data_IF_261254324108
#
_entry.id   IF_261254324108
#
_cell.length_a   1.000
_cell.length_b   1.000
_cell.length_c   1.000
_cell.angle_alpha   90.00
_cell.angle_beta   90.00
_cell.angle_gamma   90.00
#
_symmetry.space_group_name_H-M   'P 1'
#
loop_
_entity.id
_entity.type
_entity.pdbx_description
1 polymer ?
#
# COMPACT_ATOMS: atom_id res chain seq x y z
N UNK A 1 30.65 -3.60 50.46
CA UNK A 1 31.36 -1.96 49.45
C UNK A 1 30.28 -1.95 47.96
N UNK A 2 29.70 -0.53 48.30
CA UNK A 2 29.46 -0.43 47.08
C UNK A 2 30.09 0.87 47.08
N UNK A 3 30.43 1.57 45.98
CA UNK A 3 31.13 2.86 45.22
C UNK A 3 29.59 3.67 44.88
N UNK A 4 29.40 4.58 45.29
CA UNK A 4 28.08 5.81 44.87
C UNK A 4 29.34 6.60 43.69
N UNK A 5 29.61 6.42 42.75
CA UNK A 5 29.98 7.37 41.44
C UNK A 5 28.87 8.39 41.48
N UNK A 6 29.09 9.49 41.97
CA UNK A 6 28.01 10.70 41.62
C UNK A 6 28.74 11.80 40.35
N UNK A 7 28.09 11.55 39.62
CA UNK A 7 28.70 12.29 38.13
C UNK A 7 27.85 13.79 38.20
N UNK A 8 28.61 14.75 38.65
CA UNK A 8 28.32 15.98 38.88
C UNK A 8 27.92 17.14 37.17
N UNK A 9 26.81 16.95 37.01
CA UNK A 9 26.57 17.72 35.81
C UNK A 9 26.22 19.43 36.28
N UNK A 10 27.10 20.66 36.25
CA UNK A 10 26.84 21.81 36.56
C UNK A 10 26.13 22.48 35.19
N UNK A 11 24.62 22.35 36.57
CA UNK A 11 23.89 23.41 35.37
C UNK A 11 23.99 25.23 36.52
N UNK A 12 24.11 25.77 36.08
CA UNK A 12 24.14 27.26 36.29
C UNK A 12 23.16 27.82 35.92
N UNK A 13 21.90 27.83 36.99
CA UNK A 13 20.86 29.06 36.84
C UNK A 13 21.47 30.08 37.58
N UNK A 14 21.30 31.44 37.06
CA UNK A 14 20.98 32.44 38.11
C UNK A 14 19.72 32.68 38.38
N UNK A 15 19.23 32.54 39.36
CA UNK A 15 17.78 33.44 40.01
C UNK A 15 18.09 33.88 40.99
N UNK A 16 17.69 35.25 40.87
CA UNK A 16 17.63 35.96 42.06
C UNK A 16 16.44 35.97 43.20
N UNK A 17 17.81 36.55 44.66
CA UNK A 17 17.10 36.17 45.59
C UNK A 17 15.72 37.07 45.34
N UNK A 18 14.82 36.40 46.11
CA UNK A 18 13.47 36.25 46.24
C UNK A 18 12.64 35.81 46.59
N UNK A 19 12.92 34.54 47.05
CA UNK A 19 12.28 32.94 47.67
C UNK A 19 12.58 31.92 48.77
N UNK A 20 13.93 31.95 49.01
CA UNK A 20 13.94 31.09 50.41
C UNK A 20 13.27 30.53 51.30
N UNK A 21 11.21 30.76 51.25
CA UNK A 21 10.82 29.74 52.01
C UNK A 21 10.89 28.58 51.39
N UNK A 22 10.61 28.87 49.93
CA UNK A 22 9.57 27.40 49.57
C UNK A 22 10.41 26.74 49.07
N UNK A 23 11.62 26.69 48.66
CA UNK A 23 12.74 25.79 49.00
C UNK A 23 12.87 24.62 49.81
N UNK A 24 12.92 24.98 51.24
CA UNK A 24 12.90 24.33 51.88
C UNK A 24 12.10 23.55 52.52
N UNK A 25 10.82 23.71 51.94
CA UNK A 25 9.18 22.92 51.97
C UNK A 25 9.34 22.17 50.73
N UNK A 26 10.17 21.83 49.70
CA UNK A 26 10.47 20.69 48.74
C UNK A 26 11.30 20.08 49.28
N UNK A 27 12.33 19.78 50.00
CA UNK A 27 13.10 19.03 50.73
C UNK A 27 13.24 17.71 51.43
N UNK A 28 11.45 18.30 52.18
CA UNK A 28 11.19 17.69 53.08
C UNK A 28 9.99 17.14 52.61
N UNK A 29 10.05 16.15 51.45
CA UNK A 29 8.94 15.06 50.77
C UNK A 29 10.09 14.33 50.15
N UNK A 30 11.19 14.32 50.52
CA UNK A 30 11.92 12.82 50.41
C UNK A 30 11.39 11.91 51.22
N UNK A 31 10.03 11.47 50.72
CA UNK A 31 9.32 9.92 50.81
C UNK A 31 10.24 9.44 49.98
N UNK A 32 11.24 8.09 50.28
CA UNK A 32 11.72 7.53 49.77
C UNK A 32 10.84 6.83 49.12
N UNK A 33 10.39 6.54 47.90
CA UNK A 33 9.65 5.76 47.18
C UNK A 33 10.16 4.25 47.43
N UNK A 34 10.41 3.92 48.21
CA UNK A 34 10.98 2.25 48.43
C UNK A 34 9.96 1.48 47.88
N UNK A 35 9.77 1.00 46.23
CA UNK A 35 9.16 -0.03 45.71
C UNK A 35 9.49 -0.94 46.94
N UNK A 36 8.02 -1.79 47.21
CA UNK A 36 8.03 -2.54 48.18
C UNK A 36 8.36 -4.00 47.25
N UNK A 37 9.73 -3.92 47.19
CA UNK A 37 10.72 -4.94 47.25
C UNK A 37 11.12 -5.68 48.34
N UNK A 38 9.98 -6.86 48.50
CA UNK A 38 10.41 -8.26 48.67
C UNK A 38 9.67 -9.54 48.47
N UNK A 39 10.37 -10.54 47.61
CA UNK A 39 9.68 -11.84 48.09
C UNK A 39 10.29 -12.60 49.23
N UNK A 40 10.39 -11.79 49.84
CA UNK A 40 11.19 -12.03 51.25
C UNK A 40 10.26 -12.11 52.88
N UNK A 41 10.69 -12.86 53.80
CA UNK A 41 9.84 -12.34 54.91
C UNK A 41 10.62 -11.51 55.86
N UNK A 42 9.93 -10.64 56.08
CA UNK A 42 10.09 -8.97 56.83
C UNK A 42 9.67 -9.26 58.33
N UNK A 43 10.38 -8.81 59.44
CA UNK A 43 9.72 -7.90 60.25
C UNK A 43 8.38 -7.38 60.14
N UNK A 44 7.05 -7.90 61.13
CA UNK A 44 5.96 -7.29 60.91
C UNK A 44 5.68 -5.73 61.09
N UNK A 45 5.26 -5.06 60.48
CA UNK A 45 4.84 -3.41 60.88
C UNK A 45 4.16 -3.58 61.64
N UNK A 46 3.90 -2.65 62.93
CA UNK A 46 2.76 -2.63 63.83
C UNK A 46 1.45 -1.48 63.89
N UNK A 47 0.70 -1.30 63.46
CA UNK A 47 -0.43 -0.07 64.15
C UNK A 47 -0.94 -0.39 65.07
N UNK A 48 -0.87 1.20 66.18
CA UNK A 48 -1.80 1.10 67.27
C UNK A 48 -2.62 1.55 66.88
N UNK A 49 -4.12 0.92 67.00
CA UNK A 49 -5.34 1.27 66.83
C UNK A 49 -6.12 1.55 68.44
N UNK A 50 -6.46 3.12 68.26
CA UNK A 50 -7.16 3.34 69.53
C UNK A 50 -7.99 2.35 70.06
N UNK A 51 -8.58 2.42 71.42
CA UNK A 51 -10.03 1.85 71.61
C UNK A 51 -10.57 2.47 72.95
N UNK A 52 -9.86 3.63 73.06
CA UNK A 52 -10.06 4.75 74.06
C UNK A 52 -8.73 5.67 74.34
N UNK A 53 -8.50 6.58 75.25
CA UNK A 53 -7.46 7.44 75.46
C UNK A 53 -6.35 7.30 76.47
N UNK A 54 -6.75 5.52 76.50
CA UNK A 54 -5.01 5.23 77.15
C UNK A 54 -5.52 3.44 76.58
N UNK A 55 -6.08 2.95 75.57
CA UNK A 55 -6.18 1.86 75.13
C UNK A 55 -5.91 1.43 73.72
N UNK A 56 -5.15 0.46 73.49
CA UNK A 56 -4.93 0.52 72.28
C UNK A 56 -4.43 -0.98 72.09
N UNK A 57 -4.99 -1.39 70.53
CA UNK A 57 -4.64 -2.55 70.61
C UNK A 57 -3.46 -2.44 69.27
N UNK A 58 -2.65 -3.51 69.51
CA UNK A 58 -1.43 -3.58 68.28
C UNK A 58 -1.95 -4.51 67.18
N UNK A 59 -2.14 -4.17 65.84
CA UNK A 59 -2.14 -4.82 64.79
C UNK A 59 -0.65 -5.25 64.01
N UNK A 60 -0.78 -6.27 63.70
CA UNK A 60 0.41 -6.47 62.72
C UNK A 60 -0.02 -7.16 61.18
N UNK A 61 1.54 -6.61 60.24
CA UNK A 61 0.82 -6.22 59.07
C UNK A 61 2.06 -6.39 58.14
N UNK A 62 2.01 -6.42 57.18
CA UNK A 62 2.91 -5.95 56.15
C UNK A 62 3.38 -4.55 55.81
N UNK A 63 4.61 -3.65 55.36
CA UNK A 63 4.50 -2.82 55.42
C UNK A 63 4.51 -2.12 54.00
N UNK A 64 3.18 -1.77 53.13
CA UNK A 64 3.48 -1.55 51.53
C UNK A 64 3.66 -0.34 51.40
N UNK A 65 4.01 0.13 50.47
CA UNK A 65 4.62 1.86 50.04
C UNK A 65 4.38 2.66 51.40
N UNK A 66 4.91 2.15 52.44
CA UNK A 66 5.08 3.14 53.57
C UNK A 66 3.43 2.88 54.50
N UNK A 67 2.98 2.39 54.38
CA UNK A 67 1.75 2.15 54.99
C UNK A 67 1.99 0.80 56.04
N UNK A 68 0.90 0.54 56.99
CA UNK A 68 1.36 -1.00 57.79
C UNK A 68 -0.18 -1.47 57.35
N UNK A 69 -0.13 -2.37 56.79
CA UNK A 69 -1.85 -3.28 56.14
C UNK A 69 -1.64 -4.01 56.54
N UNK A 70 -3.26 -4.85 57.06
CA UNK A 70 -3.36 -5.96 57.61
C UNK A 70 -2.79 -7.36 56.70
N UNK A 71 -2.57 -8.37 58.09
CA UNK A 71 -2.51 -9.68 56.86
C UNK A 71 -3.98 -10.36 56.39
N UNK A 72 -4.00 -10.18 55.52
CA UNK A 72 -4.82 -10.78 54.23
C UNK A 72 -5.46 -9.94 53.35
N UNK A 73 -5.13 -8.54 53.69
CA UNK A 73 -5.23 -7.44 52.60
C UNK A 73 -4.40 -7.23 51.55
N UNK A 74 -5.16 -6.88 50.16
CA UNK A 74 -5.17 -6.78 48.91
C UNK A 74 -5.19 -5.40 48.45
N UNK A 75 -3.76 -4.99 48.20
CA UNK A 75 -3.59 -3.77 47.93
C UNK A 75 -3.55 -3.52 46.66
N UNK A 76 -3.86 -3.06 45.29
CA UNK A 76 -3.98 -2.69 44.05
C UNK A 76 -2.77 -1.59 44.03
N UNK A 77 -1.81 -2.68 43.15
CA UNK A 77 -0.55 -1.36 42.67
C UNK A 77 -0.54 -0.70 41.09
N UNK A 78 -1.21 0.20 41.38
CA UNK A 78 -1.14 0.82 40.05
C UNK A 78 -0.17 2.06 39.60
N UNK A 79 0.91 1.91 38.89
CA UNK A 79 0.66 1.69 37.59
C UNK A 79 0.64 -0.21 37.28
N UNK A 80 1.95 -0.50 37.99
CA UNK A 80 2.21 -2.07 37.95
C UNK A 80 1.25 -2.91 37.45
N UNK A 81 -0.49 -2.60 37.65
CA UNK A 81 -1.28 -3.93 37.48
C UNK A 81 -1.21 -4.84 38.06
N UNK A 82 -0.36 -5.01 39.05
CA UNK A 82 0.24 -5.90 40.23
C UNK A 82 -1.47 -5.94 41.37
N UNK A 83 -1.36 -6.93 42.47
CA UNK A 83 -1.92 -6.73 43.37
C UNK A 83 -1.57 -7.34 44.41
N UNK A 84 -0.65 -6.29 45.95
CA UNK A 84 0.42 -6.59 47.03
C UNK A 84 -1.00 -7.36 47.51
N UNK A 85 -0.69 -8.72 48.16
CA UNK A 85 -1.23 -9.59 49.20
C UNK A 85 -0.29 -9.74 50.27
N UNK A 86 -0.89 -9.09 51.64
CA UNK A 86 -0.12 -9.21 52.95
C UNK A 86 -0.62 -10.25 53.50
N UNK A 87 0.60 -11.35 53.56
CA UNK A 87 0.21 -13.06 54.31
C UNK A 87 1.33 -12.76 55.30
N UNK A 88 0.98 -13.60 56.34
CA UNK A 88 1.78 -13.82 57.73
C UNK A 88 2.85 -15.28 57.43
N UNK A 89 3.94 -15.07 57.52
CA UNK A 89 4.48 -16.53 57.23
C UNK A 89 5.44 -16.90 58.78
N UNK A 90 4.80 -17.71 59.16
CA UNK A 90 5.49 -17.49 60.65
C UNK A 90 5.20 -16.70 61.68
N UNK A 91 6.28 -16.47 61.80
CA UNK A 91 6.53 -14.67 63.04
C UNK A 91 7.07 -13.17 62.24
N UNK A 92 7.04 -13.91 60.62
CA UNK A 92 7.28 -12.70 60.12
C UNK A 92 6.02 -12.32 59.09
N UNK A 93 6.37 -10.76 57.96
CA UNK A 93 5.17 -10.55 57.31
C UNK A 93 5.94 -10.94 55.75
N UNK A 94 5.20 -11.27 54.78
CA UNK A 94 5.47 -11.60 53.67
C UNK A 94 4.60 -10.69 52.60
N UNK A 95 5.09 -10.41 51.43
CA UNK A 95 4.10 -9.62 50.54
C UNK A 95 4.50 -10.26 49.40
N UNK A 96 3.07 -10.92 49.06
CA UNK A 96 2.75 -11.15 47.77
C UNK A 96 2.87 -10.37 46.66
N UNK A 97 3.21 -10.63 45.85
CA UNK A 97 2.33 -9.81 44.44
C UNK A 97 2.35 -10.78 43.34
N UNK A 98 0.77 -9.93 42.66
CA UNK A 98 0.66 -10.84 41.74
C UNK A 98 -0.10 -10.22 40.84
N UNK A 99 0.58 -10.56 39.13
CA UNK A 99 0.30 -9.76 38.22
C UNK A 99 -0.75 -9.84 37.62
N UNK A 100 -1.46 -8.72 37.59
CA UNK A 100 -3.34 -9.10 37.48
C UNK A 100 -4.10 -8.73 35.85
N UNK A 101 -3.22 -7.88 35.30
CA UNK A 101 -3.56 -7.05 33.91
C UNK A 101 -2.35 -6.63 32.96
N UNK A 102 -2.40 -6.29 31.81
CA UNK A 102 -1.49 -5.42 31.10
C UNK A 102 -1.87 -4.31 31.38
N UNK A 103 -0.58 -3.58 31.22
CA UNK A 103 -0.32 -1.86 31.39
C UNK A 103 -0.13 -1.29 30.36
N UNK A 104 -0.87 -0.27 29.92
CA UNK A 104 -0.88 0.55 28.73
C UNK A 104 -1.16 2.34 29.56
N UNK A 105 -0.64 2.76 28.78
CA UNK A 105 -0.90 4.53 28.90
C UNK A 105 -1.58 5.10 30.32
N UNK A 106 -1.47 4.86 31.70
CA UNK A 106 -0.98 4.90 32.62
C UNK A 106 -2.78 3.83 33.61
N UNK A 107 -3.31 3.21 32.34
CA UNK A 107 -4.37 2.48 32.86
C UNK A 107 -4.23 0.56 32.59
N UNK A 108 -4.61 -0.09 33.84
CA UNK A 108 -4.95 -1.42 33.81
C UNK A 108 -6.22 -2.00 33.21
N UNK A 109 -5.60 -2.98 32.15
CA UNK A 109 -6.59 -3.87 31.49
C UNK A 109 -6.38 -5.12 32.28
N UNK A 110 -8.06 -6.39 31.89
CA UNK A 110 -8.20 -7.44 32.42
C UNK A 110 -7.57 -8.33 31.52
N UNK A 111 -7.74 -9.60 31.78
CA UNK A 111 -7.67 -10.54 30.20
C UNK A 111 -9.09 -9.88 29.99
N UNK A 112 -8.36 -10.28 28.33
CA UNK A 112 -9.85 -10.18 27.46
C UNK A 112 -10.16 -9.35 26.98
N UNK A 113 -9.66 -7.81 27.70
CA UNK A 113 -9.54 -6.54 27.10
C UNK A 113 -9.28 -6.19 25.94
N UNK A 114 -10.05 -5.47 25.31
CA UNK A 114 -9.30 -5.05 23.79
C UNK A 114 -9.30 -3.72 23.40
N UNK A 115 -8.18 -3.28 22.98
CA UNK A 115 -7.38 -1.66 22.58
C UNK A 115 -7.42 -1.71 21.18
N UNK A 116 -7.95 -0.85 20.49
CA UNK A 116 -8.17 -0.62 19.09
C UNK A 116 -6.94 0.35 18.65
N UNK A 117 -5.62 0.02 17.45
CA UNK A 117 -4.76 1.20 17.30
C UNK A 117 -4.99 1.96 16.25
N UNK A 118 -6.14 2.97 16.20
CA UNK A 118 -6.11 3.16 14.98
C UNK A 118 -5.48 3.49 13.85
N UNK A 119 -4.59 3.65 14.06
CA UNK A 119 -3.28 3.87 13.41
C UNK A 119 -2.48 3.07 12.27
N UNK A 120 -2.81 1.56 12.99
CA UNK A 120 -2.19 0.54 12.16
C UNK A 120 -3.34 -0.37 11.90
N UNK A 121 -4.91 -0.20 11.92
CA UNK A 121 -5.45 -1.57 11.29
C UNK A 121 -5.74 -2.55 12.66
N UNK A 122 -5.07 -2.45 13.47
CA UNK A 122 -5.34 -3.66 14.35
C UNK A 122 -5.79 -3.43 15.60
N UNK A 123 -6.13 -4.68 16.90
CA UNK A 123 -6.06 -4.09 17.95
C UNK A 123 -5.49 -5.19 19.00
N UNK A 124 -5.08 -4.77 20.23
CA UNK A 124 -4.03 -5.28 21.11
C UNK A 124 -5.11 -6.10 21.86
N UNK A 125 -5.05 -7.44 22.50
CA UNK A 125 -5.76 -8.26 23.52
C UNK A 125 -4.64 -8.63 24.41
N UNK A 126 -5.60 -8.14 25.43
CA UNK A 126 -4.94 -8.28 26.72
C UNK A 126 -4.53 -9.90 27.31
N UNK A 127 -3.74 -10.65 27.31
CA UNK A 127 -4.03 -12.30 27.24
C UNK A 127 -2.75 -12.49 28.41
N UNK A 128 -3.54 -13.49 29.07
CA UNK A 128 -2.43 -14.31 30.00
C UNK A 128 -1.21 -15.67 29.32
N UNK A 129 -0.40 -15.87 29.02
CA UNK A 129 0.54 -16.27 28.85
C UNK A 129 0.38 -17.91 30.03
N UNK A 130 0.69 -18.91 29.40
CA UNK A 130 0.76 -20.26 30.47
C UNK A 130 1.74 -19.86 31.74
N UNK A 131 2.45 -19.14 31.70
CA UNK A 131 3.30 -19.13 32.45
C UNK A 131 2.66 -18.45 33.24
N UNK A 132 1.73 -17.83 33.57
CA UNK A 132 0.84 -16.39 34.51
C UNK A 132 1.54 -15.38 33.97
N UNK A 133 2.28 -14.42 32.81
CA UNK A 133 2.10 -13.42 32.77
C UNK A 133 1.47 -12.99 31.91
N UNK A 134 1.29 -11.36 32.23
CA UNK A 134 -0.03 -10.82 31.09
C UNK A 134 1.18 -10.21 29.80
N UNK A 135 0.77 -9.96 28.68
CA UNK A 135 1.06 -9.77 27.41
C UNK A 135 0.07 -8.93 26.75
N UNK A 136 0.42 -8.11 25.87
CA UNK A 136 -0.19 -7.55 24.92
C UNK A 136 -0.37 -8.35 23.76
N UNK A 137 -1.00 -8.76 22.90
CA UNK A 137 -1.36 -10.07 22.01
C UNK A 137 -1.75 -8.79 20.64
N UNK A 138 -0.97 -8.27 19.55
CA UNK A 138 -1.16 -7.90 18.57
C UNK A 138 -2.01 -8.45 17.74
N UNK A 139 -3.27 -8.61 17.00
CA UNK A 139 -3.92 -8.82 16.02
C UNK A 139 -4.61 -7.88 14.91
N UNK A 140 -3.66 -8.15 13.69
CA UNK A 140 -4.19 -7.14 12.63
C UNK A 140 -5.39 -7.92 11.95
N UNK A 141 -6.35 -6.71 11.48
CA UNK A 141 -7.66 -6.65 11.05
C UNK A 141 -7.76 -6.04 9.77
N UNK A 142 -6.59 -5.55 9.02
CA UNK A 142 -6.88 -4.88 7.39
C UNK A 142 -5.76 -4.26 7.24
N UNK A 143 -6.02 -3.55 6.05
CA UNK A 143 -4.79 -3.11 5.32
C UNK A 143 -5.13 -1.29 5.79
N UNK A 144 -3.79 -0.25 6.46
CA UNK A 144 -4.20 0.73 6.60
C UNK A 144 -3.70 1.78 4.68
N UNK A 145 -4.65 2.37 4.73
CA UNK A 145 -4.37 2.89 3.61
C UNK A 145 -5.02 5.03 3.59
N UNK A 146 -4.47 5.94 3.36
CA UNK A 146 -5.17 7.43 3.91
C UNK A 146 -6.00 7.37 5.04
N UNK A 147 -5.01 6.41 5.98
CA UNK A 147 -5.94 6.83 7.18
C UNK A 147 -6.68 5.88 7.54
N UNK A 148 -7.24 5.14 6.71
CA UNK A 148 -8.42 4.32 6.46
C UNK A 148 -8.32 2.64 6.38
N UNK A 149 -8.78 2.36 7.59
CA UNK A 149 -8.43 0.84 7.65
C UNK A 149 -9.38 -0.20 6.70
N UNK A 150 -9.01 -0.78 5.92
CA UNK A 150 -9.46 -1.36 4.96
C UNK A 150 -9.24 -3.18 5.32
N UNK A 151 -10.57 -3.65 4.75
CA UNK A 151 -11.45 -5.40 5.25
C UNK A 151 -10.19 -5.96 4.43
N UNK A 152 -9.40 -7.54 5.07
CA UNK A 152 -8.79 -8.14 4.12
C UNK A 152 -10.03 -8.99 2.84
N UNK A 153 -9.24 -8.90 1.60
CA UNK A 153 -10.03 -9.30 0.29
C UNK A 153 -10.22 -7.81 -0.35
N UNK A 154 -10.32 -6.75 0.58
CA UNK A 154 -10.44 -5.02 -0.22
C UNK A 154 -9.59 -5.16 -1.54
N UNK A 155 -10.16 -4.83 -2.65
CA UNK A 155 -9.18 -4.53 -4.16
C UNK A 155 -9.81 -2.99 -4.00
N UNK A 156 -8.85 -2.29 -4.52
CA UNK A 156 -8.56 -0.71 -4.80
C UNK A 156 -8.15 -0.52 -6.02
N UNK A 157 -8.90 -0.22 -6.92
CA UNK A 157 -8.41 0.49 -8.00
C UNK A 157 -7.15 1.32 -8.07
N UNK A 158 -5.77 1.52 -8.95
CA UNK A 158 -5.27 2.83 -8.42
C UNK A 158 -5.40 3.69 -9.96
N UNK A 159 -4.63 4.52 -9.40
CA UNK A 159 -4.66 5.86 -10.92
C UNK A 159 -4.10 5.19 -12.26
N UNK A 160 -3.29 3.90 -12.14
CA UNK A 160 -3.05 2.86 -13.42
C UNK A 160 -4.31 2.27 -13.40
N UNK A 161 -5.01 2.67 -14.46
CA UNK A 161 -6.27 1.75 -14.86
C UNK A 161 -5.80 0.47 -15.02
N UNK A 162 -4.56 -0.61 -14.93
CA UNK A 162 -4.15 -1.64 -14.91
C UNK A 162 -4.15 -2.39 -13.88
N UNK A 163 -3.89 -1.76 -12.68
CA UNK A 163 -2.87 -1.67 -11.58
C UNK A 163 -4.03 -1.54 -10.29
N UNK A 164 -4.21 -2.56 -9.36
CA UNK A 164 -4.58 -2.20 -8.22
C UNK A 164 -3.89 -3.01 -6.95
N UNK A 165 -4.47 -2.84 -6.04
CA UNK A 165 -4.10 -3.07 -4.49
C UNK A 165 -4.66 -3.69 -3.82
N UNK A 166 -4.53 -5.09 -3.40
CA UNK A 166 -5.45 -6.08 -2.89
C UNK A 166 -4.73 -6.24 -1.40
N UNK A 167 -5.88 -5.78 -0.43
CA UNK A 167 -5.56 -6.03 0.53
C UNK A 167 -5.60 -7.95 1.09
N UNK A 168 -4.27 -8.71 1.87
CA UNK A 168 -4.13 -10.19 1.89
C UNK A 168 -3.29 -10.18 3.10
N UNK A 169 -3.42 -11.34 3.78
CA UNK A 169 -2.01 -12.06 4.44
C UNK A 169 -0.94 -12.00 3.56
N UNK A 170 0.29 -11.35 3.97
CA UNK A 170 1.45 -11.49 3.28
C UNK A 170 1.91 -12.61 4.45
N UNK A 171 1.69 -12.51 5.57
CA UNK A 171 2.22 -13.68 6.48
C UNK A 171 1.04 -14.04 7.44
N UNK A 172 1.12 -15.34 8.00
CA UNK A 172 0.35 -15.37 9.30
C UNK A 172 0.07 -14.22 10.31
N UNK A 173 1.22 -13.61 10.43
CA UNK A 173 0.99 -12.37 11.43
C UNK A 173 0.98 -10.89 11.05
N UNK A 174 0.72 -10.85 9.70
CA UNK A 174 1.01 -9.54 8.64
C UNK A 174 0.13 -9.45 7.61
N UNK A 175 -0.72 -8.37 7.86
CA UNK A 175 -2.00 -7.86 6.63
C UNK A 175 -1.38 -6.59 5.63
N UNK A 176 -1.62 -6.77 4.42
CA UNK A 176 -0.81 -5.56 3.90
C UNK A 176 -1.24 -5.58 2.55
N UNK A 177 -1.17 -4.89 2.07
CA UNK A 177 -1.30 -4.44 0.40
C UNK A 177 -0.46 -4.80 -0.49
N UNK A 178 -0.85 -5.67 -1.29
CA UNK A 178 -0.26 -6.45 -2.69
C UNK A 178 -0.59 -5.44 -3.70
N UNK A 179 0.14 -5.05 -4.51
CA UNK A 179 0.17 -4.65 -6.05
C UNK A 179 -0.05 -5.68 -6.70
N UNK A 180 -0.91 -5.81 -7.74
CA UNK A 180 -1.33 -6.47 -8.42
C UNK A 180 -1.61 -5.80 -10.16
N UNK A 181 -0.52 -6.66 -10.93
CA UNK A 181 -1.54 -5.65 -12.41
C UNK A 181 -2.62 -6.66 -12.68
N UNK A 182 -3.66 -6.20 -13.44
CA UNK A 182 -4.77 -6.61 -13.69
C UNK A 182 -4.76 -6.72 -15.50
N UNK A 183 -4.18 -6.49 -16.51
CA UNK A 183 -4.17 -6.23 -17.52
C UNK A 183 -3.68 -5.07 -18.51
N UNK A 184 -3.74 -5.24 -19.31
CA UNK A 184 -2.53 -4.41 -20.91
C UNK A 184 -3.23 -3.04 -20.55
N UNK A 185 -2.63 -2.10 -20.88
CA UNK A 185 -3.06 -0.63 -21.29
C UNK A 185 -3.28 -0.54 -22.32
N UNK A 186 -4.30 -0.33 -22.98
CA UNK A 186 -4.70 0.04 -24.22
C UNK A 186 -5.24 1.23 -24.77
N UNK A 187 -5.33 2.51 -25.35
CA UNK A 187 -5.47 3.59 -25.30
C UNK A 187 -6.44 4.20 -24.50
N UNK A 188 -5.43 3.93 -23.28
CA UNK A 188 -5.53 4.50 -21.58
C UNK A 188 -6.62 3.80 -20.68
N UNK A 189 -7.44 2.97 -21.25
CA UNK A 189 -7.80 1.77 -20.91
C UNK A 189 -7.60 0.58 -20.83
N UNK A 190 -7.80 0.10 -19.15
CA UNK A 190 -7.42 -1.54 -18.84
C UNK A 190 -8.10 -2.51 -19.26
N UNK A 191 -7.44 -3.43 -20.71
CA UNK A 191 -8.15 -4.23 -21.12
C UNK A 191 -7.81 -5.93 -20.40
N UNK A 192 -8.42 -6.51 -20.29
CA UNK A 192 -8.69 -7.96 -19.88
C UNK A 192 -7.85 -8.72 -21.17
N UNK A 193 -7.21 -9.84 -20.30
CA UNK A 193 -6.71 -10.90 -21.29
C UNK A 193 -7.51 -11.44 -22.23
N UNK A 194 -7.40 -11.42 -23.93
CA UNK A 194 -7.97 -12.19 -24.62
C UNK A 194 -9.23 -10.89 -24.98
N UNK A 195 -8.94 -9.51 -25.07
CA UNK A 195 -9.89 -8.80 -25.12
C UNK A 195 -9.27 -8.03 -26.43
N UNK A 196 -9.86 -7.87 -27.50
CA UNK A 196 -9.18 -7.40 -28.43
C UNK A 196 -10.16 -5.96 -28.97
N UNK A 197 -9.25 -4.97 -29.28
CA UNK A 197 -9.56 -3.70 -29.64
C UNK A 197 -8.65 -3.26 -31.09
N UNK A 198 -9.82 -2.37 -32.21
CA UNK A 198 -9.34 -2.55 -33.42
C UNK A 198 -8.86 -1.11 -32.98
N UNK A 199 -7.87 -0.90 -33.69
CA UNK A 199 -7.33 0.57 -33.43
C UNK A 199 -6.47 0.98 -34.93
N UNK A 200 -7.92 2.46 -35.15
CA UNK A 200 -8.23 2.88 -36.90
C UNK A 200 -6.35 3.48 -36.76
N UNK A 201 -5.73 4.15 -35.79
CA UNK A 201 -4.85 4.51 -36.40
C UNK A 201 -3.37 3.87 -37.09
N UNK A 202 -3.60 2.25 -36.70
CA UNK A 202 -2.57 1.14 -36.55
C UNK A 202 -3.13 0.59 -37.73
N UNK A 203 -4.57 0.71 -38.20
CA UNK A 203 -5.21 -0.54 -38.79
C UNK A 203 -5.27 -2.04 -38.43
N UNK A 204 -5.67 -1.92 -37.05
CA UNK A 204 -4.60 -3.84 -36.30
C UNK A 204 -5.59 -3.75 -35.14
N UNK A 205 -6.00 -5.01 -34.83
CA UNK A 205 -6.49 -5.17 -33.74
C UNK A 205 -5.19 -5.30 -32.75
N UNK A 206 -5.49 -5.38 -31.65
CA UNK A 206 -4.33 -5.16 -30.29
C UNK A 206 -5.35 -5.99 -28.98
N UNK A 207 -4.71 -6.59 -29.13
CA UNK A 207 -4.94 -7.90 -28.06
C UNK A 207 -4.23 -7.67 -26.61
N UNK A 208 -5.15 -8.05 -25.02
CA UNK A 208 -3.82 -8.04 -24.27
C UNK A 208 -3.68 -9.94 -24.16
N UNK A 209 -2.74 -10.20 -23.48
CA UNK A 209 -1.97 -11.64 -23.53
C UNK A 209 -1.55 -11.43 -22.02
N UNK A 210 -1.30 -12.35 -21.71
CA UNK A 210 -0.32 -12.48 -20.01
C UNK A 210 1.18 -13.94 -20.36
N UNK A 211 2.41 -13.06 -20.65
CA UNK A 211 2.99 -14.21 -20.71
C UNK A 211 4.27 -14.30 -19.95
N UNK A 212 5.12 -14.97 -19.80
CA UNK A 212 6.37 -15.44 -18.95
C UNK A 212 6.79 -13.79 -18.15
N UNK A 213 7.06 -12.78 -19.27
CA UNK A 213 6.98 -11.35 -18.56
C UNK A 213 5.66 -10.35 -18.14
N UNK A 214 4.72 -11.29 -18.28
CA UNK A 214 3.49 -10.07 -17.73
C UNK A 214 2.43 -9.93 -18.73
N UNK A 215 1.63 -8.68 -18.62
CA UNK A 215 0.87 -8.71 -19.52
C UNK A 215 1.27 -7.84 -20.73
N UNK A 216 1.45 -8.02 -21.92
CA UNK A 216 1.69 -7.94 -22.90
C UNK A 216 0.80 -7.18 -24.07
N UNK A 217 0.53 -6.14 -24.73
CA UNK A 217 -0.19 -6.05 -25.98
C UNK A 217 0.33 -6.46 -27.26
N UNK A 218 -0.11 -7.37 -27.54
CA UNK A 218 0.36 -7.59 -29.05
C UNK A 218 -0.90 -7.11 -30.15
N UNK A 219 -0.06 -6.75 -30.78
CA UNK A 219 -0.42 -5.81 -32.21
C UNK A 219 -0.44 -6.87 -33.81
N UNK A 220 -1.88 -7.49 -33.83
CA UNK A 220 -1.78 -7.87 -35.39
C UNK A 220 -2.68 -6.68 -36.30
N UNK A 221 -1.25 -6.22 -36.99
CA UNK A 221 -2.06 -5.87 -38.56
C UNK A 221 -2.87 -6.22 -39.14
N UNK A 222 -4.14 -5.74 -39.90
CA UNK A 222 -4.61 -6.29 -40.63
C UNK A 222 -5.30 -5.46 -42.20
N UNK A 223 -4.73 -4.43 -42.10
CA UNK A 223 -5.28 -3.88 -43.45
C UNK A 223 -3.52 -2.42 -43.57
N UNK A 224 -3.83 -1.47 -43.88
CA UNK A 224 -3.26 -0.43 -44.79
C UNK A 224 -3.96 0.88 -43.91
N UNK A 225 -3.31 2.28 -43.98
CA UNK A 225 -4.01 3.58 -44.03
C UNK A 225 -3.78 4.10 -45.45
N UNK A 226 -4.75 4.27 -45.96
CA UNK A 226 -4.82 5.11 -47.24
C UNK A 226 -5.78 6.17 -47.05
N UNK A 227 -5.49 7.35 -47.58
CA UNK A 227 -6.04 8.87 -47.35
C UNK A 227 -6.77 8.94 -46.05
N UNK A 228 -5.94 8.48 -45.05
CA UNK A 228 -6.03 8.88 -43.69
C UNK A 228 -7.52 8.05 -43.02
N UNK A 229 -7.67 6.98 -43.71
CA UNK A 229 -8.83 5.24 -43.27
C UNK A 229 -7.90 4.18 -43.37
N UNK A 230 -8.67 3.20 -42.71
CA UNK A 230 -7.77 2.16 -42.35
C UNK A 230 -8.99 1.46 -44.02
N UNK A 231 -7.86 0.58 -44.41
CA UNK A 231 -8.60 -0.14 -45.43
C UNK A 231 -7.56 -1.64 -45.49
N UNK A 232 -8.64 -2.87 -45.69
CA UNK A 232 -8.70 -4.28 -45.48
C UNK A 232 -7.35 -4.33 -47.09
N UNK A 233 -6.53 -5.58 -45.89
CA UNK A 233 -5.16 -5.96 -47.14
C UNK A 233 -6.23 -6.60 -48.53
N UNK A 234 -5.46 -6.22 -49.19
CA UNK A 234 -5.91 -6.62 -50.81
C UNK A 234 -6.70 -5.67 -51.64
N UNK A 235 -7.44 -4.28 -50.40
CA UNK A 235 -8.19 -2.87 -51.04
C UNK A 235 -7.24 -2.44 -52.48
N UNK A 236 -7.93 -1.78 -53.47
CA UNK A 236 -7.18 -1.38 -54.60
C UNK A 236 -8.56 -0.13 -54.71
N UNK A 237 -8.26 1.25 -54.17
CA UNK A 237 -8.39 2.10 -54.32
C UNK A 237 -8.21 3.30 -55.22
N UNK A 238 -8.94 3.50 -56.68
CA UNK A 238 -8.23 4.38 -57.74
C UNK A 238 -8.59 5.94 -57.38
N UNK A 239 -7.46 6.39 -57.74
CA UNK A 239 -7.43 8.22 -57.31
C UNK A 239 -8.98 8.70 -58.08
N UNK A 240 -9.06 9.94 -58.42
CA UNK A 240 -9.76 10.68 -59.05
C UNK A 240 -10.20 10.88 -60.56
N UNK A 241 -8.48 10.71 -60.57
CA UNK A 241 -8.23 10.62 -62.00
C UNK A 241 -8.61 9.48 -62.93
N UNK A 242 -8.34 8.71 -62.21
CA UNK A 242 -8.54 6.49 -62.35
C UNK A 242 -7.06 6.55 -62.75
N UNK A 243 -5.96 7.18 -62.81
CA UNK A 243 -4.50 6.96 -62.80
C UNK A 243 -3.72 6.02 -61.97
N UNK A 244 -3.86 6.52 -60.60
CA UNK A 244 -3.24 5.87 -60.12
C UNK A 244 -3.99 4.74 -59.27
N UNK A 245 -3.91 3.37 -58.98
CA UNK A 245 -4.36 2.85 -57.89
C UNK A 245 -3.23 2.70 -56.74
N UNK A 246 -4.13 3.14 -55.57
CA UNK A 246 -3.17 2.88 -54.44
C UNK A 246 -3.92 1.74 -53.84
N UNK A 247 -2.85 0.56 -53.47
CA UNK A 247 -3.08 -0.83 -52.99
C UNK A 247 -2.71 -0.98 -52.00
N UNK A 248 -3.81 -1.58 -50.96
CA UNK A 248 -3.16 -2.31 -49.40
C UNK A 248 -2.89 -3.68 -49.81
N UNK A 249 -1.33 -3.64 -49.44
CA UNK A 249 -1.09 -5.39 -49.56
C UNK A 249 -0.04 -5.62 -48.40
N UNK A 250 0.31 -7.12 -48.30
CA UNK A 250 1.30 -7.59 -47.37
C UNK A 250 2.50 -7.69 -48.09
N UNK A 251 3.39 -7.02 -47.18
CA UNK A 251 4.62 -6.56 -47.02
C UNK A 251 5.74 -6.95 -45.94
N UNK A 252 6.37 -7.62 -45.92
CA UNK A 252 7.32 -8.62 -45.11
C UNK A 252 6.66 -8.91 -43.94
N UNK A 253 6.72 -8.34 -42.73
CA UNK A 253 6.20 -8.97 -41.95
C UNK A 253 4.93 -8.31 -41.58
N UNK A 254 4.33 -7.40 -42.26
CA UNK A 254 3.20 -6.34 -42.12
C UNK A 254 2.20 -6.03 -43.49
N UNK A 255 1.84 -4.92 -43.16
CA UNK A 255 1.29 -4.48 -44.11
C UNK A 255 1.19 -2.85 -44.45
N UNK A 256 1.39 -2.82 -46.04
CA UNK A 256 1.58 -1.47 -46.65
C UNK A 256 1.04 -1.17 -47.63
N UNK A 257 0.83 0.16 -47.66
CA UNK A 257 0.36 0.57 -49.23
C UNK A 257 1.01 0.79 -50.22
N UNK A 258 1.04 0.52 -51.51
CA UNK A 258 2.03 1.40 -52.43
C UNK A 258 0.71 1.68 -53.82
N UNK A 259 1.62 2.38 -54.38
CA UNK A 259 0.60 3.07 -56.13
C UNK A 259 1.18 2.63 -57.05
N UNK A 260 0.10 2.22 -58.03
CA UNK A 260 0.57 1.43 -59.15
C UNK A 260 -0.22 2.61 -60.32
N UNK A 261 0.50 3.07 -60.88
CA UNK A 261 -0.33 3.74 -62.43
C UNK A 261 -1.31 2.65 -63.43
N UNK A 262 -2.84 3.05 -63.32
CA UNK A 262 -3.31 2.30 -64.17
C UNK A 262 -3.46 2.85 -65.30
N UNK A 263 -2.93 3.67 -65.93
CA UNK A 263 -3.12 4.02 -67.85
C UNK A 263 -2.84 5.69 -68.06
N UNK A 264 -2.74 5.93 -68.86
CA UNK A 264 -2.14 6.93 -69.29
C UNK A 264 -2.92 8.60 -69.61
N UNK A 265 -2.53 9.70 -68.47
CA UNK A 265 -3.57 10.73 -68.78
C UNK A 265 -3.25 11.10 -69.75
N UNK A 266 -4.54 12.02 -70.00
CA UNK A 266 -4.50 13.15 -71.05
C UNK A 266 -5.78 13.92 -70.63
N UNK A 267 -5.69 15.40 -70.63
CA UNK A 267 -6.85 16.30 -69.89
C UNK A 267 -7.23 16.16 -69.02
N UNK A 268 -6.54 15.73 -67.76
CA UNK A 268 -6.45 15.24 -66.29
C UNK A 268 -7.58 14.10 -66.20
N UNK A 269 -7.64 13.00 -67.67
CA UNK A 269 -8.21 11.85 -67.46
C UNK A 269 -7.47 11.06 -68.03
N UNK A 270 -7.90 9.48 -66.71
CA UNK A 270 -7.08 7.96 -67.49
C UNK A 270 -7.55 7.55 -68.04
N UNK A 271 -6.74 6.84 -69.36
CA UNK A 271 -7.46 6.19 -70.64
C UNK A 271 -6.58 4.91 -70.21
N UNK A 272 -7.14 3.74 -70.57
CA UNK A 272 -6.63 2.49 -70.33
C UNK A 272 -5.56 2.23 -71.21
N UNK A 273 -4.60 0.96 -71.20
CA UNK A 273 -3.29 0.97 -72.05
C UNK A 273 -4.68 0.50 -73.33
N UNK A 274 -4.13 0.95 -74.92
CA UNK A 274 -4.90 0.77 -76.05
C UNK A 274 -5.33 1.62 -76.47
N UNK A 275 -6.18 2.87 -75.48
CA UNK A 275 -6.69 3.62 -76.18
C UNK A 275 -6.11 4.64 -77.19
N UNK A 276 -6.49 5.22 -78.08
CA UNK A 276 -6.24 5.90 -79.42
C UNK A 276 -6.83 7.07 -79.29
N UNK A 277 -6.32 8.03 -79.20
CA UNK A 277 -6.19 9.98 -79.43
C UNK A 277 -5.99 10.03 -80.46
N UNK A 278 -6.30 10.38 -81.32
CA UNK A 278 -6.60 11.14 -82.70
C UNK A 278 -6.58 12.89 -83.01
N UNK A 279 -4.82 13.35 -82.65
CA UNK A 279 -4.96 14.91 -82.85
C UNK A 279 -4.67 15.77 -84.13
N UNK A 280 -4.74 14.87 -85.23
CA UNK A 280 -4.94 15.55 -86.45
C UNK A 280 -5.01 14.39 -87.76
N UNK A 281 -5.16 15.03 -88.68
CA UNK A 281 -5.50 13.62 -89.71
C UNK A 281 -3.93 12.33 -89.56
N UNK A 282 -2.86 12.88 -89.45
CA UNK A 282 -1.68 12.40 -89.61
C UNK A 282 -1.02 11.91 -88.14
N UNK A 283 -1.43 12.43 -87.39
CA UNK A 283 -0.94 11.97 -85.91
C UNK A 283 -1.80 11.58 -85.20
N UNK A 284 -1.83 10.74 -84.58
CA UNK A 284 -2.51 10.00 -83.18
C UNK A 284 -1.56 9.79 -82.10
N UNK A 285 -2.53 9.17 -80.94
CA UNK A 285 -1.15 8.86 -79.85
C UNK A 285 -2.25 7.45 -79.43
N UNK A 286 -1.22 6.42 -79.13
CA UNK A 286 -1.53 5.45 -78.45
C UNK A 286 -1.30 5.32 -77.08
N UNK A 287 -2.27 5.09 -75.67
CA UNK A 287 -1.09 4.55 -74.70
C UNK A 287 -0.89 3.00 -74.67
N UNK A 288 0.47 3.09 -74.56
CA UNK A 288 0.90 1.77 -74.12
C UNK A 288 1.46 1.72 -72.77
N UNK A 289 1.49 0.43 -72.11
CA UNK A 289 1.89 0.11 -71.11
C UNK A 289 3.32 -0.39 -71.14
N UNK A 290 4.47 -0.67 -70.50
CA UNK A 290 5.62 -1.29 -70.51
C UNK A 290 6.06 -1.07 -68.52
N UNK A 291 6.43 -2.56 -68.17
CA UNK A 291 6.55 -2.39 -66.65
C UNK A 291 6.75 -1.64 -65.75
N UNK A 292 5.24 -1.67 -65.45
CA UNK A 292 4.55 -0.45 -64.36
C UNK A 292 4.69 1.05 -64.59
N UNK A 293 4.91 1.27 -65.72
CA UNK A 293 4.78 2.18 -66.36
C UNK A 293 3.87 2.56 -67.57
N UNK A 294 3.24 4.02 -68.11
CA UNK A 294 2.21 4.03 -69.33
C UNK A 294 2.75 5.49 -69.54
N UNK A 295 2.57 5.28 -71.27
CA UNK A 295 2.71 6.62 -71.93
C UNK A 295 2.45 6.65 -73.06
N UNK A 296 2.05 7.93 -73.63
CA UNK A 296 1.52 7.90 -75.23
C UNK A 296 2.84 7.50 -76.13
N UNK A 297 2.70 6.41 -77.21
CA UNK A 297 3.34 6.10 -78.10
C UNK A 297 2.42 7.40 -79.12
N UNK A 298 3.56 8.08 -79.80
CA UNK A 298 2.77 8.69 -81.03
C UNK A 298 3.09 7.78 -82.12
N UNK A 299 1.52 8.31 -83.03
CA UNK A 299 1.70 7.51 -84.28
C UNK A 299 1.63 8.26 -85.39
N UNK A 300 2.49 8.25 -86.55
CA UNK A 300 2.55 9.08 -87.33
C UNK A 300 1.81 7.90 -88.92
N UNK A 301 1.09 8.55 -89.47
CA UNK A 301 0.51 7.83 -90.45
C UNK A 301 0.00 8.78 -91.64
N UNK A 302 0.79 9.43 -92.42
CA UNK A 302 -0.03 9.99 -93.81
C UNK A 302 -0.22 9.53 -94.39
#
# INVERSE_FOLDING_TARGET
MCVCVCVRAYLRLKLHLKNMRYFLLLISFCITYKQATSQGIRKPCQQKIPLGPKCYIVEEGCLIRGVCVKYGTKVDAIPFCMTYVCERRGHGSFVRHKVTGCYRDGVCYKKGHRITERGRCMYHTCMRTLYGRYVWRATYTGCLLNRVCHSIGTKIQTRNPCYSIHCIHMYPSYIGWRGKLDGCLIDSACRKVGEKVYSENLCAERICKMDQNGYQVYTNRTGCRINGSCQDAGTRIKSEDGCVVSICDRMGKGFGHYTEAAGCILNNKCYPPGWQHQESSCISFKCQSSYKEYYWEKIIRC
#
